data_IF_765117136085
#
_entry.id   IF_765117136085
#
_cell.length_a   1.000
_cell.length_b   1.000
_cell.length_c   1.000
_cell.angle_alpha   90.00
_cell.angle_beta   90.00
_cell.angle_gamma   90.00
#
_symmetry.space_group_name_H-M   'P 1'
#
loop_
_entity.id
_entity.type
_entity.pdbx_description
1 polymer ?
#
# COMPACT_ATOMS: atom_id res chain seq x y z
N UNK A 1 -7.54 11.85 -9.33
CA UNK A 1 -8.63 10.91 -9.06
C UNK A 1 -9.65 11.74 -9.23
N UNK A 2 -11.10 12.18 -10.01
CA UNK A 2 -12.33 12.77 -10.12
C UNK A 2 -13.27 11.46 -10.55
N UNK A 3 -14.42 11.49 -9.97
CA UNK A 3 -15.42 11.01 -10.02
C UNK A 3 -16.72 11.68 -11.17
N UNK A 4 -17.09 11.39 -12.62
CA UNK A 4 -17.77 11.46 -13.47
C UNK A 4 -19.12 11.33 -13.04
N UNK A 5 -19.49 10.19 -13.36
CA UNK A 5 -20.60 9.54 -12.52
C UNK A 5 -20.66 8.43 -11.82
N UNK A 6 -21.75 7.98 -11.02
CA UNK A 6 -22.17 7.04 -10.70
C UNK A 6 -23.58 5.83 -11.27
N UNK A 7 -23.98 5.12 -11.29
CA UNK A 7 -24.63 4.39 -11.85
C UNK A 7 -25.18 3.01 -11.34
N UNK A 8 -26.17 2.94 -10.27
CA UNK A 8 -26.38 1.91 -9.09
C UNK A 8 -27.56 1.16 -10.01
N UNK A 9 -28.23 -0.06 -9.30
CA UNK A 9 -29.46 -0.35 -9.47
C UNK A 9 -29.37 -1.30 -8.01
N UNK A 10 -30.48 -1.67 -7.42
CA UNK A 10 -30.70 -2.49 -6.73
C UNK A 10 -30.18 -2.79 -5.32
N UNK A 11 -29.62 -1.42 -4.65
CA UNK A 11 -28.03 -1.65 -4.11
C UNK A 11 -29.07 -0.90 -2.39
N UNK A 12 -29.03 -2.27 -1.13
CA UNK A 12 -29.36 -1.73 0.14
C UNK A 12 -30.85 -0.99 -0.37
N UNK A 13 -31.84 -0.15 -0.16
CA UNK A 13 -32.97 0.34 0.09
C UNK A 13 -32.96 0.95 -1.09
N UNK A 14 -31.93 1.17 -2.12
CA UNK A 14 -32.26 2.01 -3.36
C UNK A 14 -32.82 0.74 -4.49
N UNK A 15 -34.10 0.53 -4.96
CA UNK A 15 -34.45 -0.61 -5.52
C UNK A 15 -34.62 0.54 -6.59
N UNK A 16 -35.02 -0.18 -8.11
CA UNK A 16 -35.01 0.55 -9.24
C UNK A 16 -33.12 1.17 -9.72
N UNK A 17 -33.36 1.82 -10.94
CA UNK A 17 -31.71 2.36 -11.34
C UNK A 17 -31.85 3.77 -11.30
N UNK A 18 -30.74 4.08 -10.47
CA UNK A 18 -30.27 5.54 -10.40
C UNK A 18 -28.87 5.87 -10.98
N UNK A 19 -28.78 7.52 -11.56
CA UNK A 19 -27.84 7.63 -12.47
C UNK A 19 -27.42 9.05 -11.45
N UNK A 20 -25.98 9.24 -11.53
CA UNK A 20 -25.97 10.45 -10.85
C UNK A 20 -24.58 11.06 -11.82
N UNK A 21 -24.68 12.26 -12.29
CA UNK A 21 -23.87 12.88 -13.35
C UNK A 21 -23.33 13.83 -12.52
N UNK A 22 -21.91 13.75 -11.90
CA UNK A 22 -20.87 14.79 -11.93
C UNK A 22 -20.35 15.70 -12.40
N UNK A 23 -20.45 15.99 -13.65
CA UNK A 23 -19.94 16.74 -14.19
C UNK A 23 -21.21 17.99 -15.02
N UNK A 24 -22.76 17.51 -14.80
CA UNK A 24 -23.35 17.86 -14.84
C UNK A 24 -23.74 19.19 -13.95
N UNK A 25 -24.07 20.26 -13.49
CA UNK A 25 -24.49 21.76 -13.13
C UNK A 25 -25.73 20.73 -11.73
N UNK A 26 -25.40 20.54 -10.05
CA UNK A 26 -24.62 21.64 -9.86
C UNK A 26 -23.13 21.35 -9.53
N UNK A 27 -22.73 20.46 -9.58
CA UNK A 27 -21.47 19.48 -9.62
C UNK A 27 -20.74 20.05 -10.18
N UNK A 28 -20.65 20.36 -11.65
CA UNK A 28 -19.43 20.44 -12.84
C UNK A 28 -18.45 21.47 -12.29
N UNK A 29 -18.48 22.48 -11.32
CA UNK A 29 -17.19 23.49 -11.15
C UNK A 29 -17.05 23.11 -9.31
N UNK A 30 -17.42 22.73 -9.00
CA UNK A 30 -17.55 22.12 -7.71
C UNK A 30 -16.69 20.69 -7.25
N UNK A 31 -14.85 20.85 -6.46
CA UNK A 31 -14.27 19.39 -6.49
C UNK A 31 -14.74 18.86 -5.33
N UNK A 32 -16.04 20.05 -4.17
CA UNK A 32 -15.75 19.42 -3.19
C UNK A 32 -17.83 19.29 -3.27
N UNK A 33 -18.48 17.94 -2.70
CA UNK A 33 -19.80 18.26 -2.39
C UNK A 33 -20.09 17.33 -1.21
N UNK A 34 -21.60 17.94 -0.86
CA UNK A 34 -21.77 16.96 0.36
C UNK A 34 -23.37 15.83 0.22
N UNK A 35 -23.29 14.95 0.57
CA UNK A 35 -24.64 14.03 0.22
C UNK A 35 -25.16 14.30 1.39
N UNK A 36 -26.33 15.07 1.72
CA UNK A 36 -27.42 15.27 2.98
C UNK A 36 -28.34 14.74 2.67
N UNK A 37 -29.33 14.60 3.96
CA UNK A 37 -30.37 14.00 3.62
C UNK A 37 -30.87 13.12 5.13
N UNK A 38 -32.23 12.82 5.83
CA UNK A 38 -32.56 11.60 6.57
C UNK A 38 -31.58 10.62 6.41
N UNK A 39 -31.82 10.11 7.91
CA UNK A 39 -31.55 8.66 7.78
C UNK A 39 -32.46 7.78 7.44
N UNK A 40 -31.47 6.74 6.58
CA UNK A 40 -32.37 5.76 5.70
C UNK A 40 -32.15 6.17 4.46
N UNK A 41 -32.09 7.31 3.89
CA UNK A 41 -32.03 8.17 2.59
C UNK A 41 -31.35 7.42 1.53
N UNK A 42 -30.61 6.70 1.95
CA UNK A 42 -29.88 5.92 0.70
C UNK A 42 -28.23 6.78 0.90
N UNK A 43 -27.99 7.79 1.41
CA UNK A 43 -26.88 8.05 1.25
C UNK A 43 -25.41 7.48 1.19
N UNK A 44 -25.38 6.60 2.56
CA UNK A 44 -24.03 5.27 2.58
C UNK A 44 -23.98 4.54 1.34
N UNK A 45 -25.55 4.20 0.74
CA UNK A 45 -25.62 3.01 -0.30
C UNK A 45 -24.84 4.13 -1.62
N UNK A 46 -25.05 5.06 -1.93
CA UNK A 46 -24.00 5.60 -2.78
C UNK A 46 -22.78 5.60 -2.97
N UNK A 47 -21.87 5.71 -1.65
CA UNK A 47 -20.63 5.30 -0.85
C UNK A 47 -20.22 4.14 -1.62
N UNK A 48 -21.26 2.99 -0.79
CA UNK A 48 -21.01 1.46 -0.76
C UNK A 48 -21.25 1.33 -2.52
N UNK A 49 -21.70 2.14 -3.47
CA UNK A 49 -21.69 1.73 -4.44
C UNK A 49 -20.38 2.11 -5.79
N UNK A 50 -19.94 2.83 -5.06
CA UNK A 50 -18.73 3.84 -5.51
C UNK A 50 -17.38 2.98 -5.02
N UNK A 51 -17.37 2.57 -3.76
CA UNK A 51 -16.67 1.80 -3.33
C UNK A 51 -16.49 -0.15 -4.01
N UNK A 52 -18.14 -0.65 -4.23
CA UNK A 52 -18.28 -2.07 -4.84
C UNK A 52 -17.73 -1.69 -5.73
N UNK A 53 -17.48 -0.53 -7.28
CA UNK A 53 -17.89 -0.68 -8.67
C UNK A 53 -16.14 -0.58 -8.76
N UNK A 54 -15.41 0.51 -7.79
CA UNK A 54 -13.89 0.19 -8.03
C UNK A 54 -13.13 -1.33 -7.05
N UNK A 55 -13.53 -1.13 -6.30
CA UNK A 55 -12.93 -2.68 -5.00
C UNK A 55 -13.63 -3.96 -5.23
N UNK A 56 -14.75 -3.93 -5.24
CA UNK A 56 -15.71 -5.32 -5.06
C UNK A 56 -15.69 -5.16 -3.37
N UNK A 57 -15.96 -4.55 -2.50
CA UNK A 57 -16.24 -4.47 -1.44
C UNK A 57 -16.37 -3.19 -0.75
N UNK A 58 -17.34 -2.71 0.24
CA UNK A 58 -17.60 -1.46 0.93
C UNK A 58 -17.08 -1.12 2.04
N UNK A 59 -17.06 0.10 2.82
CA UNK A 59 -16.52 0.19 4.14
C UNK A 59 -16.87 -0.79 5.43
N UNK A 60 -18.10 -1.16 5.05
CA UNK A 60 -19.42 -1.54 6.33
C UNK A 60 -19.01 -3.18 6.09
N UNK A 61 -19.22 -3.40 4.66
CA UNK A 61 -18.91 -4.95 4.42
C UNK A 61 -17.71 -5.59 3.72
N UNK A 62 -17.13 -6.38 4.12
CA UNK A 62 -16.19 -7.09 3.25
C UNK A 62 -16.47 -7.50 2.01
N UNK A 63 -15.67 -8.53 1.21
CA UNK A 63 -15.80 -8.88 0.30
C UNK A 63 -16.98 -9.58 -0.12
N UNK A 64 -17.56 -8.72 -1.25
CA UNK A 64 -18.91 -10.09 -1.46
C UNK A 64 -18.28 -11.19 -2.17
N UNK A 65 -19.43 -12.14 -2.24
CA UNK A 65 -19.24 -13.46 -2.77
C UNK A 65 -19.96 -14.04 -3.68
N UNK A 66 -19.70 -15.05 -4.23
CA UNK A 66 -20.75 -15.72 -5.36
C UNK A 66 -21.98 -16.63 -4.19
N UNK A 67 -21.75 -16.49 -2.85
CA UNK A 67 -23.03 -17.34 -2.10
C UNK A 67 -23.81 -16.36 -1.27
N UNK A 68 -22.72 -15.05 -0.94
CA UNK A 68 -23.63 -14.05 0.03
C UNK A 68 -23.66 -12.65 -1.19
N UNK A 69 -24.45 -11.80 -0.39
CA UNK A 69 -24.71 -10.66 -1.05
C UNK A 69 -25.93 -9.80 -0.38
N UNK A 70 -25.20 -9.58 0.88
CA UNK A 70 -26.15 -8.48 1.70
C UNK A 70 -26.28 -6.99 0.81
N UNK A 71 -26.11 -6.50 0.23
CA UNK A 71 -26.12 -5.64 -0.49
C UNK A 71 -26.88 -5.44 -1.40
N UNK A 72 -27.63 -6.46 -2.04
CA UNK A 72 -28.77 -6.43 -3.15
C UNK A 72 -30.28 -6.47 -2.21
N UNK A 73 -30.83 -5.95 -2.93
CA UNK A 73 -31.90 -4.93 -2.49
C UNK A 73 -32.91 -6.66 -2.22
N UNK A 74 -33.49 -6.75 -1.59
CA UNK A 74 -34.84 -7.82 -1.31
C UNK A 74 -35.66 -7.75 -1.94
N UNK A 75 -36.07 -8.84 -2.43
CA UNK A 75 -36.87 -9.43 -3.66
C UNK A 75 -36.37 -8.84 -5.10
N UNK A 76 -35.36 -8.68 -5.34
CA UNK A 76 -34.45 -7.99 -6.39
C UNK A 76 -33.88 -9.57 -7.11
N UNK A 77 -34.04 -9.36 -8.55
CA UNK A 77 -33.30 -10.37 -8.95
C UNK A 77 -31.23 -10.64 -9.83
N UNK A 78 -31.02 -9.00 -9.34
CA UNK A 78 -29.69 -8.28 -9.87
C UNK A 78 -29.43 -7.11 -9.11
N UNK A 79 -28.17 -6.51 -9.31
CA UNK A 79 -27.38 -5.26 -8.52
C UNK A 79 -26.63 -5.33 -9.26
N UNK A 80 -26.43 -3.63 -9.38
CA UNK A 80 -24.88 -3.47 -10.03
C UNK A 80 -24.72 -1.93 -9.11
N UNK A 81 -23.05 -1.47 -10.00
CA UNK A 81 -22.89 -0.39 -9.42
C UNK A 81 -21.13 0.14 -10.41
N UNK A 82 -21.65 0.90 -11.15
CA UNK A 82 -20.94 1.55 -12.44
C UNK A 82 -20.21 2.98 -11.97
N UNK A 83 -18.95 2.99 -12.17
CA UNK A 83 -18.83 4.78 -11.96
C UNK A 83 -17.59 4.80 -12.85
N UNK A 84 -17.59 6.07 -13.34
CA UNK A 84 -16.83 6.47 -14.74
C UNK A 84 -16.21 7.30 -13.58
N UNK A 85 -15.21 7.78 -13.84
CA UNK A 85 -14.03 8.28 -13.23
C UNK A 85 -12.48 8.53 -14.45
N UNK A 86 -12.20 10.38 -14.03
CA UNK A 86 -11.09 10.60 -14.63
C UNK A 86 -9.37 10.21 -14.06
N UNK A 87 -8.59 9.94 -14.34
CA UNK A 87 -7.14 9.93 -13.59
C UNK A 87 -6.10 10.78 -14.46
N UNK A 88 -5.94 11.78 -14.44
CA UNK A 88 -4.89 12.61 -15.12
C UNK A 88 -6.10 12.93 -16.35
N UNK A 89 -5.36 13.03 -17.69
CA UNK A 89 -6.31 13.67 -19.10
C UNK A 89 -6.92 12.05 -19.92
N UNK A 90 -7.34 10.90 -18.71
CA UNK A 90 -7.69 9.76 -18.95
C UNK A 90 -9.01 9.05 -18.88
N UNK A 91 -10.14 9.20 -19.02
CA UNK A 91 -11.39 8.27 -18.83
C UNK A 91 -11.28 6.62 -18.49
N UNK A 92 -12.39 6.68 -17.89
CA UNK A 92 -12.14 5.01 -17.03
C UNK A 92 -14.03 4.76 -16.52
N UNK A 93 -13.94 3.49 -16.90
CA UNK A 93 -15.52 3.13 -16.44
C UNK A 93 -14.68 1.91 -15.58
N UNK A 94 -15.24 1.84 -14.28
CA UNK A 94 -15.27 0.48 -13.52
C UNK A 94 -16.94 0.18 -13.25
N UNK A 95 -17.01 -1.07 -13.75
CA UNK A 95 -18.48 -2.15 -13.45
C UNK A 95 -18.15 -3.41 -12.88
N UNK A 96 -19.27 -3.36 -11.75
CA UNK A 96 -19.70 -4.36 -11.36
C UNK A 96 -20.73 -4.88 -11.09
N UNK A 97 -21.06 -5.78 -11.36
CA UNK A 97 -22.55 -6.82 -11.20
C UNK A 97 -22.97 -8.23 -10.60
N UNK A 98 -23.86 -7.91 -9.82
CA UNK A 98 -24.22 -9.59 -9.72
C UNK A 98 -25.81 -10.04 -9.88
N UNK A 99 -25.86 -11.26 -10.51
CA UNK A 99 -27.30 -11.37 -10.34
C UNK A 99 -27.65 -13.28 -9.53
N UNK A 100 -29.17 -13.08 -9.55
CA UNK A 100 -29.37 -14.64 -9.41
C UNK A 100 -29.64 -15.31 -10.74
N UNK A 101 -29.65 -16.69 -10.66
CA UNK A 101 -30.24 -17.50 -11.71
C UNK A 101 -31.49 -17.11 -12.35
N UNK A 102 -31.48 -17.72 -13.55
CA UNK A 102 -32.94 -17.31 -14.21
C UNK A 102 -33.63 -15.96 -13.69
N UNK A 103 -32.68 -15.15 -13.55
CA UNK A 103 -33.43 -13.47 -12.90
C UNK A 103 -34.48 -13.46 -12.15
N UNK A 104 -34.88 -14.68 -10.76
CA UNK A 104 -35.32 -15.00 -9.95
C UNK A 104 -35.09 -14.36 -8.97
N UNK A 105 -35.51 -13.75 -8.11
CA UNK A 105 -35.12 -13.35 -6.67
C UNK A 105 -34.98 -13.86 -5.90
N UNK A 106 -35.84 -15.61 -5.50
CA UNK A 106 -35.38 -16.50 -5.16
C UNK A 106 -34.31 -17.44 -5.86
N UNK A 107 -33.53 -17.37 -6.89
CA UNK A 107 -33.04 -17.94 -7.38
C UNK A 107 -31.36 -17.96 -6.89
N UNK A 108 -30.75 -18.93 -6.81
CA UNK A 108 -28.91 -18.75 -6.32
C UNK A 108 -28.02 -17.91 -7.34
N UNK A 109 -27.24 -17.09 -6.20
CA UNK A 109 -26.63 -15.81 -6.82
C UNK A 109 -25.45 -16.79 -7.37
N UNK A 110 -25.16 -15.97 -8.36
CA UNK A 110 -24.24 -15.98 -9.53
C UNK A 110 -22.84 -15.72 -9.20
N UNK A 111 -21.74 -15.82 -9.83
CA UNK A 111 -20.50 -14.97 -9.59
C UNK A 111 -20.57 -13.52 -10.25
N UNK A 112 -19.94 -12.51 -9.23
CA UNK A 112 -20.26 -10.85 -9.82
C UNK A 112 -19.57 -10.58 -11.27
N UNK A 113 -19.59 -10.17 -12.01
CA UNK A 113 -19.07 -10.08 -13.20
C UNK A 113 -18.79 -8.40 -13.17
N UNK A 114 -17.35 -8.20 -13.57
CA UNK A 114 -16.17 -7.06 -13.47
C UNK A 114 -16.29 -6.59 -14.63
N UNK A 115 -15.93 -5.17 -15.30
CA UNK A 115 -15.08 -4.77 -16.28
C UNK A 115 -14.66 -3.41 -15.98
N UNK A 116 -13.18 -3.24 -16.25
CA UNK A 116 -12.24 -2.02 -16.12
C UNK A 116 -12.45 -1.37 -17.81
N UNK A 117 -12.77 -0.20 -18.12
CA UNK A 117 -12.91 0.15 -19.30
C UNK A 117 -12.00 1.06 -19.52
N UNK A 118 -11.16 1.53 -20.50
CA UNK A 118 -10.69 2.81 -21.03
C UNK A 118 -11.81 3.86 -21.62
N UNK A 119 -12.31 5.21 -21.94
CA UNK A 119 -13.14 5.27 -22.45
C UNK A 119 -12.18 6.43 -23.21
N UNK A 120 -12.35 6.63 -24.91
CA UNK A 120 -11.29 7.46 -25.52
C UNK A 120 -12.28 9.04 -25.51
N UNK A 121 -12.24 9.71 -24.76
CA UNK A 121 -13.06 11.22 -24.70
C UNK A 121 -13.75 11.45 -26.05
N UNK A 122 -12.57 11.57 -27.39
CA UNK A 122 -13.04 12.25 -28.43
C UNK A 122 -14.49 11.42 -28.91
N UNK A 123 -14.43 9.82 -28.91
CA UNK A 123 -15.41 9.17 -29.28
C UNK A 123 -16.05 8.52 -28.78
N UNK A 124 -16.03 8.83 -27.67
CA UNK A 124 -17.06 7.85 -26.94
C UNK A 124 -16.91 6.80 -26.59
N UNK A 125 -16.02 5.68 -27.07
CA UNK A 125 -15.64 4.66 -27.04
C UNK A 125 -15.22 3.79 -26.52
N UNK A 126 -15.75 2.53 -26.09
CA UNK A 126 -14.86 2.10 -24.37
C UNK A 126 -13.89 0.85 -25.14
N UNK A 127 -12.74 0.71 -24.50
CA UNK A 127 -11.52 -0.03 -24.60
C UNK A 127 -12.06 -1.26 -23.49
N UNK A 128 -12.17 -2.41 -23.45
CA UNK A 128 -11.75 -3.46 -21.78
C UNK A 128 -10.41 -3.73 -22.00
N UNK A 129 -10.15 -3.05 -20.58
CA UNK A 129 -9.07 -3.64 -20.11
C UNK A 129 -9.28 -4.61 -19.44
N UNK A 130 -10.01 -5.21 -18.61
CA UNK A 130 -9.79 -6.30 -17.76
C UNK A 130 -11.08 -6.55 -17.39
N UNK A 131 -11.77 -7.71 -17.42
CA UNK A 131 -13.14 -8.43 -16.82
C UNK A 131 -12.55 -9.17 -16.00
N UNK A 132 -11.61 -9.53 -15.31
CA UNK A 132 -11.20 -10.55 -14.36
C UNK A 132 -10.89 -10.08 -12.87
N UNK A 133 -11.34 -10.21 -11.58
CA UNK A 133 -11.81 -9.39 -10.82
C UNK A 133 -10.05 -9.01 -9.83
N UNK A 134 -9.28 -9.92 -9.87
CA UNK A 134 -7.81 -9.50 -9.00
C UNK A 134 -7.07 -8.17 -10.57
N UNK A 135 -7.53 -8.67 -11.72
CA UNK A 135 -6.66 -7.91 -12.29
C UNK A 135 -7.46 -6.48 -12.48
N UNK A 136 -8.50 -6.59 -12.31
CA UNK A 136 -9.08 -5.02 -12.31
C UNK A 136 -8.73 -4.76 -11.15
N UNK A 137 -8.69 -4.89 -9.54
CA UNK A 137 -8.37 -4.57 -8.34
C UNK A 137 -7.07 -4.13 -8.40
N UNK A 138 -5.69 -4.74 -9.02
CA UNK A 138 -4.44 -4.15 -9.72
C UNK A 138 -4.62 -2.59 -10.34
N UNK A 139 -5.09 -3.25 -11.46
CA UNK A 139 -5.13 -1.94 -12.69
C UNK A 139 -5.86 -0.78 -12.09
N UNK A 140 -7.06 -0.88 -11.06
CA UNK A 140 -7.24 0.31 -10.30
C UNK A 140 -6.34 1.02 -9.42
N UNK A 141 -6.08 -0.08 -8.29
CA UNK A 141 -4.63 1.10 -7.93
C UNK A 141 -3.74 1.32 -8.34
N UNK A 142 -3.09 0.76 -9.29
CA UNK A 142 -2.07 1.08 -10.25
C UNK A 142 -2.69 2.59 -11.33
N UNK A 143 -3.59 2.32 -11.55
CA UNK A 143 -4.35 3.77 -12.47
C UNK A 143 -4.33 4.51 -11.42
N UNK A 144 -5.28 4.50 -10.19
CA UNK A 144 -5.29 6.03 -9.28
C UNK A 144 -4.45 5.93 -8.23
N UNK A 145 -3.63 5.51 -7.93
CA UNK A 145 -2.47 5.59 -7.38
C UNK A 145 -3.34 5.04 -5.54
N UNK A 146 -4.35 4.57 -5.44
CA UNK A 146 -5.22 4.27 -4.52
C UNK A 146 -5.85 3.03 -4.34
N UNK A 147 -5.01 2.02 -3.41
CA UNK A 147 -5.68 1.15 -2.63
C UNK A 147 -6.96 1.36 -2.19
N UNK A 148 -8.17 0.22 -1.58
CA UNK A 148 -9.18 0.52 -1.16
C UNK A 148 -9.50 1.18 0.16
N UNK A 149 -8.09 1.25 1.58
CA UNK A 149 -8.04 1.93 2.38
C UNK A 149 -7.60 3.46 1.76
N UNK A 150 -6.47 3.32 1.59
CA UNK A 150 -6.69 5.21 0.80
C UNK A 150 -7.40 5.45 0.34
N UNK A 151 -8.56 5.16 -0.42
CA UNK A 151 -9.41 5.34 -1.34
C UNK A 151 -10.43 6.08 -0.27
N UNK A 152 -10.72 5.10 0.37
CA UNK A 152 -11.43 5.25 1.88
C UNK A 152 -11.75 6.51 3.27
N UNK A 153 -9.79 6.53 3.20
CA UNK A 153 -9.36 7.40 4.14
C UNK A 153 -9.47 8.59 3.36
N UNK A 154 -9.45 8.86 1.91
CA UNK A 154 -8.89 10.09 1.72
C UNK A 154 -10.11 10.79 0.65
N UNK A 155 -10.87 10.04 -0.13
CA UNK A 155 -11.93 10.36 -1.08
C UNK A 155 -13.36 10.42 -0.68
N UNK A 156 -13.64 9.28 0.01
CA UNK A 156 -14.78 8.92 1.42
C UNK A 156 -14.62 8.95 2.34
N UNK A 157 -14.56 10.77 2.94
CA UNK A 157 -15.04 10.66 4.53
C UNK A 157 -16.52 9.52 4.76
N UNK A 158 -16.16 8.52 4.78
CA UNK A 158 -17.40 7.62 5.37
C UNK A 158 -17.34 8.28 6.55
N UNK A 159 -18.47 7.95 7.50
CA UNK A 159 -19.20 7.79 8.56
C UNK A 159 -18.16 7.84 9.52
N UNK A 160 -17.66 8.24 10.71
CA UNK A 160 -16.70 7.79 11.46
C UNK A 160 -15.60 8.61 11.18
N UNK A 161 -14.83 7.81 10.17
CA UNK A 161 -13.34 8.18 9.44
C UNK A 161 -13.05 9.28 9.84
N UNK A 162 -13.81 10.74 9.41
CA UNK A 162 -13.51 12.16 9.68
C UNK A 162 -13.20 12.49 11.06
N UNK A 163 -14.18 11.70 11.91
CA UNK A 163 -13.89 12.44 13.74
C UNK A 163 -12.91 11.31 13.80
N UNK A 164 -12.62 10.46 13.74
CA UNK A 164 -11.33 9.71 14.22
C UNK A 164 -9.78 11.34 13.89
N UNK A 165 -9.59 10.96 12.54
CA UNK A 165 -8.42 12.21 12.07
C UNK A 165 -8.79 13.89 13.07
N UNK A 166 -9.91 13.89 13.20
CA UNK A 166 -9.79 15.05 14.24
C UNK A 166 -9.62 15.27 15.45
N UNK A 167 -9.89 14.16 15.87
CA UNK A 167 -9.73 13.68 17.07
C UNK A 167 -8.31 13.28 17.62
N UNK A 168 -7.67 12.34 16.81
CA UNK A 168 -6.25 12.10 16.33
C UNK A 168 -4.89 12.67 17.24
N UNK A 169 -4.34 12.11 17.82
CA UNK A 169 -2.96 13.33 18.53
C UNK A 169 -2.07 13.42 16.95
N UNK A 170 -0.94 14.26 17.30
CA UNK A 170 -0.29 15.16 16.30
C UNK A 170 0.11 13.75 15.43
N UNK A 171 0.72 12.31 16.55
CA UNK A 171 1.71 11.63 15.47
C UNK A 171 1.01 10.89 14.84
N UNK A 172 -0.46 10.74 15.32
CA UNK A 172 -1.63 9.54 14.84
C UNK A 172 -2.07 10.56 13.24
N UNK A 173 -2.25 11.90 13.23
CA UNK A 173 -2.25 12.24 12.08
C UNK A 173 -1.43 12.41 11.08
N UNK A 174 0.05 12.41 11.44
CA UNK A 174 0.83 12.31 10.56
C UNK A 174 1.11 10.96 9.98
N UNK A 175 0.90 10.14 10.56
CA UNK A 175 0.93 8.10 9.84
C UNK A 175 -0.68 8.21 8.97
N UNK A 176 -1.54 8.95 9.55
CA UNK A 176 -2.51 9.45 8.86
C UNK A 176 -2.41 9.72 7.39
N UNK A 177 -1.86 10.78 7.61
CA UNK A 177 -1.29 11.65 6.29
C UNK A 177 -0.22 11.13 5.39
N UNK A 178 0.30 10.47 6.20
CA UNK A 178 1.71 9.44 5.55
C UNK A 178 1.20 8.54 4.82
N UNK A 179 0.06 8.19 5.17
CA UNK A 179 -0.80 6.49 4.59
C UNK A 179 -1.28 7.34 3.30
N UNK A 180 -2.46 8.43 3.58
CA UNK A 180 -2.78 9.15 2.26
C UNK A 180 -2.05 9.85 1.27
N UNK A 181 -1.20 10.32 1.03
CA UNK A 181 0.12 10.59 0.44
C UNK A 181 1.08 9.98 -0.35
N UNK A 182 0.82 8.35 0.15
CA UNK A 182 1.73 7.56 0.11
C UNK A 182 3.19 7.77 0.13
N UNK A 183 3.12 8.37 1.10
CA UNK A 183 4.21 9.09 1.78
C UNK A 183 4.98 8.06 2.77
N UNK A 184 4.70 6.84 3.58
CA UNK A 184 4.58 5.82 4.32
C UNK A 184 6.14 4.97 3.50
N UNK A 185 6.41 5.15 2.43
CA UNK A 185 7.51 4.99 1.88
C UNK A 185 9.23 5.37 2.65
N UNK A 186 8.84 6.79 2.64
CA UNK A 186 9.86 8.02 3.36
C UNK A 186 10.14 7.20 5.13
N UNK A 187 9.34 6.98 5.34
CA UNK A 187 9.39 6.24 6.76
C UNK A 187 9.79 5.27 6.67
N UNK A 188 9.53 4.12 6.07
CA UNK A 188 10.34 3.21 6.20
C UNK A 188 12.07 3.18 5.98
N UNK A 189 12.49 4.39 4.61
CA UNK A 189 13.74 4.04 4.11
C UNK A 189 14.65 5.19 5.14
N UNK A 190 13.80 5.92 6.33
CA UNK A 190 14.20 6.89 7.75
C UNK A 190 14.45 5.50 8.34
N UNK A 191 13.76 5.05 8.70
CA UNK A 191 13.97 3.75 9.73
C UNK A 191 14.85 2.71 9.36
N UNK A 192 15.17 2.49 8.13
CA UNK A 192 16.18 1.35 7.42
C UNK A 192 17.48 2.02 7.92
N UNK A 193 17.58 3.61 7.18
CA UNK A 193 18.98 4.05 7.37
C UNK A 193 19.31 4.42 8.91
N UNK A 194 18.22 4.56 9.87
CA UNK A 194 18.64 4.95 11.25
C UNK A 194 19.81 3.32 12.09
N UNK A 195 18.73 2.24 11.36
CA UNK A 195 19.11 0.94 11.82
C UNK A 195 20.09 0.57 11.30
N UNK A 196 20.61 0.78 10.44
CA UNK A 196 22.30 0.83 9.57
C UNK A 196 22.90 1.47 10.46
N UNK A 197 23.07 2.68 10.56
CA UNK A 197 23.95 3.40 10.90
C UNK A 197 24.06 3.12 12.42
N UNK A 198 23.14 2.57 12.93
CA UNK A 198 22.98 2.19 14.74
C UNK A 198 24.24 1.17 14.29
N UNK A 199 23.62 -0.31 13.66
CA UNK A 199 24.88 -1.36 13.65
C UNK A 199 26.20 -0.97 13.30
N UNK A 200 26.40 -0.01 12.48
CA UNK A 200 28.06 -0.09 11.69
C UNK A 200 28.39 1.22 12.87
N UNK A 201 28.04 1.85 13.34
CA UNK A 201 28.65 2.55 14.65
C UNK A 201 29.05 1.56 15.84
N UNK A 202 28.16 0.79 16.22
CA UNK A 202 28.21 -0.38 16.85
C UNK A 202 29.76 -1.05 16.74
N UNK A 203 29.29 -1.49 15.53
CA UNK A 203 30.66 -2.57 14.79
C UNK A 203 31.89 -1.50 14.74
N UNK A 204 31.99 0.21 14.67
CA UNK A 204 32.88 0.77 15.03
C UNK A 204 33.51 0.91 16.12
N UNK A 205 32.25 1.16 17.39
CA UNK A 205 32.94 1.26 18.96
C UNK A 205 33.72 0.13 18.90
N UNK A 206 33.05 -1.10 18.36
CA UNK A 206 33.67 -2.04 19.45
C UNK A 206 35.55 -2.55 19.02
N UNK A 207 35.45 -2.08 17.29
CA UNK A 207 36.95 -2.28 16.94
C UNK A 207 37.39 -0.89 17.35
N UNK A 208 37.05 0.35 17.88
CA UNK A 208 38.03 1.46 18.39
C UNK A 208 38.09 0.73 19.79
N UNK A 209 37.05 0.37 20.83
CA UNK A 209 37.38 -0.23 22.16
C UNK A 209 38.43 -1.52 21.53
N UNK A 210 38.66 -2.40 20.97
CA UNK A 210 39.54 -3.45 20.49
C UNK A 210 41.24 -2.81 20.04
N UNK A 211 40.86 -1.73 19.26
CA UNK A 211 42.44 -0.92 19.22
C UNK A 211 42.68 -0.17 19.93
N UNK A 212 41.91 0.37 20.97
CA UNK A 212 42.66 1.23 22.52
C UNK A 212 43.10 0.24 23.42
N UNK A 213 42.66 -0.87 23.19
CA UNK A 213 43.75 -2.08 24.34
C UNK A 213 45.13 -2.49 23.63
N UNK A 214 45.42 -1.81 22.21
CA UNK A 214 46.70 -2.49 21.57
C UNK A 214 47.67 -1.39 21.89
N UNK A 215 48.22 -1.51 22.67
CA UNK A 215 49.82 -0.27 22.03
C UNK A 215 50.58 -0.75 21.58
N UNK A 216 50.28 0.40 21.11
CA UNK A 216 51.38 0.52 19.54
C UNK A 216 52.71 0.81 20.26
N UNK A 217 53.86 -0.47 19.83
CA UNK A 217 55.38 -0.26 19.72
C UNK A 217 55.28 1.65 18.90
N UNK A 218 56.37 2.22 20.01
CA UNK A 218 57.54 3.25 18.97
C UNK A 218 58.07 2.80 18.20
N UNK A 219 58.39 3.27 17.12
CA UNK A 219 59.61 2.57 15.96
C UNK A 219 60.65 2.56 16.64
N UNK A 220 60.85 2.90 17.63
CA UNK A 220 62.17 2.70 18.35
C UNK A 220 62.45 1.30 19.20
N UNK A 221 61.17 1.18 19.52
CA UNK A 221 61.02 0.08 20.16
C UNK A 221 60.99 -1.04 19.45
N UNK A 222 60.14 -0.79 18.08
CA UNK A 222 60.29 -1.91 17.44
C UNK A 222 61.41 -2.49 16.66
N UNK A 223 62.42 -1.42 16.24
CA UNK A 223 63.86 -1.46 15.84
C UNK A 223 65.16 -2.40 16.96
N UNK A 224 64.64 -2.03 18.39
CA UNK A 224 64.96 -2.16 19.17
C UNK A 224 64.81 -4.16 19.61
N UNK A 225 63.43 -4.49 19.37
CA UNK A 225 62.83 -5.73 19.43
C UNK A 225 63.14 -6.40 18.15
N UNK A 226 63.57 -6.01 16.59
CA UNK A 226 63.96 -6.48 15.92
C UNK A 226 64.97 -7.01 15.83
N UNK A 227 66.36 -6.17 16.25
CA UNK A 227 67.67 -6.13 16.78
C UNK A 227 67.40 -7.24 17.57
N UNK A 228 66.74 -7.14 18.76
CA UNK A 228 67.17 -8.60 19.94
C UNK A 228 67.02 -9.92 19.21
N UNK A 229 65.58 -10.05 18.61
CA UNK A 229 65.00 -11.29 17.78
C UNK A 229 66.55 -11.45 16.42
N UNK A 230 66.91 -10.96 16.07
CA UNK A 230 68.09 -10.80 15.20
C UNK A 230 69.75 -11.55 16.09
N UNK A 231 69.41 -11.09 17.04
CA UNK A 231 70.80 -11.40 17.77
C UNK A 231 70.49 -13.00 18.86
N UNK A 232 69.14 -13.15 18.74
CA UNK A 232 68.95 -14.22 19.67
C UNK A 232 68.44 -15.48 18.87
N UNK A 233 68.48 -15.37 16.99
CA UNK A 233 68.23 -16.05 16.30
C UNK A 233 69.76 -16.47 15.49
N UNK A 234 70.77 -15.66 16.22
CA UNK A 234 71.71 -15.69 15.67
C UNK A 234 72.74 -16.64 16.74
N UNK A 235 72.59 -16.08 18.05
CA UNK A 235 73.13 -17.01 19.05
C UNK A 235 72.29 -18.71 18.97
N UNK A 236 71.28 -18.94 18.53
CA UNK A 236 70.41 -20.21 18.60
C UNK A 236 71.18 -20.98 17.62
N UNK A 237 71.94 -20.37 16.35
CA UNK A 237 72.34 -21.21 15.31
C UNK A 237 73.63 -21.26 15.60
N UNK A 238 74.28 -20.98 16.20
CA UNK A 238 75.58 -21.14 17.04
C UNK A 238 75.61 -22.11 17.92
N UNK A 239 74.63 -21.95 19.30
CA UNK A 239 74.38 -23.26 20.07
C UNK A 239 73.72 -24.65 18.73
N UNK A 240 73.24 -24.25 18.66
CA UNK A 240 72.99 -25.77 17.34
C UNK A 240 74.08 -25.88 16.96
N UNK A 241 75.12 -25.32 16.79
CA UNK A 241 76.38 -25.79 15.45
C UNK A 241 77.05 -26.31 16.85
N UNK A 242 76.87 -25.91 17.73
CA UNK A 242 77.93 -26.65 18.91
C UNK A 242 77.46 -27.81 19.38
N UNK A 243 75.83 -27.86 19.91
CA UNK A 243 75.38 -29.27 19.88
C UNK A 243 75.97 -30.21 18.97
N UNK A 244 75.76 -29.66 17.47
CA UNK A 244 76.35 -30.96 16.45
C UNK A 244 77.40 -31.30 16.92
N UNK A 245 78.29 -30.39 16.92
CA UNK A 245 79.84 -30.77 16.90
C UNK A 245 79.96 -31.92 18.47
N UNK A 246 79.44 -31.80 19.66
CA UNK A 246 79.28 -32.30 20.46
C UNK A 246 78.67 -33.96 20.06
N UNK A 247 77.66 -33.77 19.59
CA UNK A 247 77.12 -35.03 19.08
C UNK A 247 77.94 -36.24 17.84
N UNK A 248 78.89 -35.17 17.61
CA UNK A 248 79.88 -36.40 16.53
C UNK A 248 81.50 -36.65 17.38
N UNK A 249 81.14 -36.28 18.55
CA UNK A 249 82.88 -37.09 19.09
C UNK A 249 82.15 -38.25 19.90
#
# INVERSE_FOLDING_TARGET
>A
MKILSLRLKNLNSLKGEWKIDFTAEPFKDNGLFAITGPTGAGKTTLLDAICLALYHRTPRMGTLSASSNELLTRHTADCLAEVEFAVKDQHYRAFWSQRRARDKSDGALQAPKVELVQIDQATGVGQILTDKLNEKLKLTESLTGLDFERFTKSMLLAQGGFAAFLEANANQRAELLEELTGTDIYGQISQRVFEQTREVKAALDQLRAKASGVELLSDEQRHELEAEAQNLLADEAELLREQQQLQVQ
#
